data_IF_412248094360
#
_entry.id   IF_412248094360
#
_cell.length_a   1.000
_cell.length_b   1.000
_cell.length_c   1.000
_cell.angle_alpha   90.00
_cell.angle_beta   90.00
_cell.angle_gamma   90.00
#
_symmetry.space_group_name_H-M   'P 1'
#
loop_
_entity.id
_entity.type
_entity.pdbx_description
1 polymer ?
#
# COMPACT_ATOMS: atom_id res chain seq x y z
N UNK A 1 -35.57 -10.64 6.91
CA UNK A 1 -33.98 -9.70 7.26
C UNK A 1 -33.31 -9.14 5.97
N UNK A 2 -33.17 -10.22 5.38
CA UNK A 2 -32.29 -9.77 3.95
C UNK A 2 -33.66 -9.88 2.75
N UNK A 3 -34.73 -10.32 2.28
CA UNK A 3 -36.16 -10.13 1.98
C UNK A 3 -36.76 -8.69 2.60
N UNK A 4 -35.80 -7.77 3.03
CA UNK A 4 -36.66 -6.71 3.41
C UNK A 4 -35.94 -5.42 2.28
N UNK A 5 -36.79 -4.84 2.20
CA UNK A 5 -36.54 -3.53 0.62
C UNK A 5 -35.21 -2.77 1.27
N UNK A 6 -34.22 -2.86 1.96
CA UNK A 6 -32.97 -2.27 1.85
C UNK A 6 -31.74 -3.39 1.69
N UNK A 7 -32.21 -4.63 1.16
CA UNK A 7 -31.50 -5.23 0.78
C UNK A 7 -31.96 -6.20 -0.19
N UNK A 8 -32.97 -6.02 -1.10
CA UNK A 8 -33.53 -6.84 -2.14
C UNK A 8 -32.72 -6.38 -3.04
N UNK A 9 -32.76 -5.10 -3.26
CA UNK A 9 -32.06 -4.39 -4.28
C UNK A 9 -30.20 -5.19 -4.74
N UNK A 10 -29.78 -5.28 -3.70
CA UNK A 10 -28.32 -5.64 -3.50
C UNK A 10 -28.47 -7.24 -3.86
N UNK A 11 -29.50 -8.44 -3.41
CA UNK A 11 -29.36 -9.75 -3.78
C UNK A 11 -29.99 -9.57 -5.27
N UNK A 12 -31.17 -8.81 -6.18
CA UNK A 12 -31.21 -9.05 -7.42
C UNK A 12 -30.02 -9.13 -8.20
N UNK A 13 -29.67 -7.92 -7.92
CA UNK A 13 -27.99 -7.63 -8.40
C UNK A 13 -27.24 -8.63 -8.23
N UNK A 14 -27.14 -9.45 -7.74
CA UNK A 14 -26.24 -10.53 -6.83
C UNK A 14 -26.64 -11.72 -7.64
N UNK A 15 -28.01 -11.54 -8.24
CA UNK A 15 -28.82 -12.64 -8.53
C UNK A 15 -28.31 -12.64 -9.96
N UNK A 16 -28.75 -11.46 -10.59
CA UNK A 16 -28.13 -11.06 -12.37
C UNK A 16 -27.07 -11.29 -12.42
N UNK A 17 -26.07 -10.73 -12.03
CA UNK A 17 -24.23 -11.17 -12.05
C UNK A 17 -23.70 -12.88 -12.24
N UNK A 18 -24.46 -13.25 -10.98
CA UNK A 18 -24.29 -14.71 -10.75
C UNK A 18 -24.69 -15.79 -11.71
N UNK A 19 -26.14 -15.52 -12.02
CA UNK A 19 -27.15 -16.62 -12.54
C UNK A 19 -27.72 -17.46 -11.36
N UNK A 20 -27.55 -17.55 -10.32
CA UNK A 20 -27.81 -17.58 -9.29
C UNK A 20 -29.12 -17.06 -8.64
N UNK A 21 -29.96 -18.34 -8.24
CA UNK A 21 -31.11 -17.85 -6.96
C UNK A 21 -30.93 -18.04 -6.14
N UNK A 22 -31.79 -17.15 -5.12
CA UNK A 22 -31.49 -16.58 -4.01
C UNK A 22 -32.16 -17.60 -3.03
N UNK A 23 -33.00 -18.22 -3.43
CA UNK A 23 -33.97 -18.77 -3.05
C UNK A 23 -33.32 -20.67 -2.72
N UNK A 24 -32.75 -20.61 -3.61
CA UNK A 24 -31.54 -21.93 -3.17
C UNK A 24 -30.75 -21.76 -2.10
N UNK A 25 -31.22 -22.98 -1.53
CA UNK A 25 -30.64 -22.78 0.67
C UNK A 25 -28.84 -22.82 0.18
N UNK A 26 -28.49 -23.32 -1.15
CA UNK A 26 -27.04 -23.21 -1.17
C UNK A 26 -26.15 -21.72 -1.51
N UNK A 27 -27.01 -20.80 -2.48
CA UNK A 27 -26.86 -19.14 -2.42
C UNK A 27 -27.09 -18.26 -1.43
N UNK A 28 -28.21 -18.83 -0.76
CA UNK A 28 -28.73 -17.83 0.58
C UNK A 28 -27.11 -17.21 1.62
N UNK A 29 -26.80 -18.05 2.26
CA UNK A 29 -25.22 -17.43 2.47
C UNK A 29 -24.44 -16.89 2.35
N UNK A 30 -23.66 -17.27 1.05
CA UNK A 30 -22.99 -16.37 0.32
C UNK A 30 -23.76 -15.12 -0.21
N UNK A 31 -24.71 -15.06 -0.43
CA UNK A 31 -25.64 -13.98 -1.05
C UNK A 31 -25.58 -12.85 -0.20
N UNK A 32 -26.08 -13.61 0.99
CA UNK A 32 -26.66 -12.48 2.48
C UNK A 32 -24.71 -12.09 3.05
N UNK A 33 -23.76 -12.56 2.98
CA UNK A 33 -22.68 -12.02 2.99
C UNK A 33 -22.12 -11.13 2.15
N UNK A 34 -22.66 -11.40 1.44
CA UNK A 34 -21.64 -10.49 -0.17
C UNK A 34 -22.68 -8.96 0.46
N UNK A 35 -24.18 -8.93 0.31
CA UNK A 35 -25.11 -7.83 0.69
C UNK A 35 -24.92 -7.45 1.76
N UNK A 36 -24.59 -7.98 3.03
CA UNK A 36 -24.31 -7.15 4.09
C UNK A 36 -22.85 -6.66 4.37
N UNK A 37 -21.76 -7.55 3.46
CA UNK A 37 -20.50 -7.12 3.40
C UNK A 37 -20.06 -5.75 2.43
N UNK A 38 -20.60 -5.79 1.42
CA UNK A 38 -20.48 -4.51 0.23
C UNK A 38 -21.39 -3.38 0.79
N UNK A 39 -22.58 -3.90 1.51
CA UNK A 39 -23.39 -2.48 2.15
C UNK A 39 -22.53 -1.43 2.56
N UNK A 40 -22.14 -2.17 3.91
CA UNK A 40 -20.92 -1.76 4.62
C UNK A 40 -20.00 -0.93 4.47
N UNK A 41 -19.35 -2.39 3.41
CA UNK A 41 -18.21 -1.71 2.76
C UNK A 41 -18.35 -0.20 1.81
N UNK A 42 -19.11 -0.20 1.25
CA UNK A 42 -19.94 1.22 0.22
C UNK A 42 -20.29 2.46 1.56
N UNK A 43 -20.76 2.36 2.91
CA UNK A 43 -20.43 3.22 3.80
C UNK A 43 -19.42 3.88 4.43
N UNK A 44 -18.54 2.91 4.29
CA UNK A 44 -17.31 2.91 5.46
C UNK A 44 -16.99 3.70 4.09
N UNK A 45 -16.48 3.56 3.05
CA UNK A 45 -16.07 4.99 2.02
C UNK A 45 -16.57 6.35 1.79
N UNK A 46 -18.09 5.81 1.88
CA UNK A 46 -18.66 7.06 1.90
C UNK A 46 -18.19 8.01 2.93
N UNK A 47 -17.72 7.64 4.13
CA UNK A 47 -17.37 8.14 4.95
C UNK A 47 -16.38 8.65 5.25
N UNK A 48 -15.13 8.03 4.42
CA UNK A 48 -13.66 8.81 3.47
C UNK A 48 -12.95 7.69 4.04
N UNK A 49 -13.40 6.22 4.55
CA UNK A 49 -12.27 5.12 4.64
C UNK A 49 -12.08 4.37 3.03
N UNK A 50 -10.09 4.52 3.63
CA UNK A 50 -10.27 3.63 1.79
C UNK A 50 -9.19 2.68 2.32
N UNK A 51 -9.09 1.40 1.78
CA UNK A 51 -8.64 0.22 1.72
C UNK A 51 -7.05 0.09 2.36
N UNK A 52 -6.79 -0.29 3.54
CA UNK A 52 -5.12 -0.42 3.99
C UNK A 52 -5.08 -1.74 4.54
N UNK A 53 -3.66 -1.78 5.72
CA UNK A 53 -3.47 -2.70 6.43
C UNK A 53 -3.54 -2.20 7.65
N UNK A 54 -4.43 -1.12 7.83
CA UNK A 54 -4.21 -0.82 9.49
C UNK A 54 -5.80 -0.34 9.71
N UNK A 55 -5.89 -0.66 11.00
CA UNK A 55 -7.36 -0.05 11.77
C UNK A 55 -8.43 -0.41 10.62
N UNK A 56 -9.49 0.90 10.72
CA UNK A 56 -10.63 0.78 9.64
C UNK A 56 -10.13 0.59 8.24
N UNK A 57 -9.08 0.85 7.74
CA UNK A 57 -8.61 0.59 5.72
C UNK A 57 -8.42 -1.02 6.03
N UNK A 58 -8.29 -1.52 6.93
CA UNK A 58 -8.22 -3.10 7.11
C UNK A 58 -9.70 -3.76 7.75
N UNK A 59 -10.57 -3.17 8.43
CA UNK A 59 -11.69 -3.84 8.25
C UNK A 59 -12.06 -3.79 6.78
N UNK A 60 -12.55 -2.67 6.40
CA UNK A 60 -13.03 -2.49 5.25
C UNK A 60 -12.33 -3.37 3.74
N UNK A 61 -11.10 -3.39 4.52
CA UNK A 61 -10.16 -4.43 2.99
C UNK A 61 -10.77 -5.70 3.11
N UNK A 62 -11.11 -6.33 4.75
CA UNK A 62 -11.30 -7.37 5.45
C UNK A 62 -13.06 -7.50 4.50
N UNK A 63 -14.25 -6.66 4.75
CA UNK A 63 -15.26 -6.76 4.03
C UNK A 63 -15.17 -6.83 2.68
N UNK A 64 -14.31 -6.45 1.52
CA UNK A 64 -14.48 -6.76 0.19
C UNK A 64 -13.72 -7.94 -0.14
N UNK A 65 -12.71 -8.29 0.10
CA UNK A 65 -12.24 -9.20 0.43
C UNK A 65 -12.79 -10.76 0.64
N UNK A 66 -13.67 -10.66 1.68
CA UNK A 66 -14.99 -11.80 2.01
C UNK A 66 -15.97 -11.27 0.96
N UNK A 67 -16.64 -10.18 0.71
CA UNK A 67 -17.74 -10.27 -0.52
C UNK A 67 -17.06 -11.11 -1.73
N UNK A 68 -15.49 -10.35 -2.23
CA UNK A 68 -14.98 -11.45 -3.04
C UNK A 68 -14.71 -12.91 -3.67
N UNK A 69 -14.36 -13.58 -2.43
CA UNK A 69 -14.58 -14.75 -2.26
C UNK A 69 -15.92 -15.41 -2.30
N UNK A 70 -17.06 -15.11 -1.96
CA UNK A 70 -17.92 -15.73 -1.67
C UNK A 70 -18.64 -15.62 -3.20
N UNK A 71 -18.59 -14.21 -3.80
CA UNK A 71 -18.65 -14.37 -5.37
C UNK A 71 -18.45 -15.17 -6.12
N UNK A 72 -16.96 -15.09 -6.03
CA UNK A 72 -16.12 -16.34 -6.74
C UNK A 72 -16.75 -17.58 -6.77
N UNK A 73 -16.76 -18.09 -5.42
CA UNK A 73 -17.94 -19.08 -4.91
C UNK A 73 -19.20 -19.46 -5.71
N UNK A 74 -19.74 -18.49 -5.65
CA UNK A 74 -21.45 -18.25 -6.42
C UNK A 74 -21.37 -18.20 -7.67
N UNK A 75 -20.06 -17.65 -8.79
CA UNK A 75 -20.00 -17.20 -10.10
C UNK A 75 -19.02 -18.30 -10.46
N UNK A 76 -19.33 -19.64 -9.95
CA UNK A 76 -18.59 -20.72 -10.57
C UNK A 76 -16.93 -20.56 -10.77
N UNK A 77 -16.13 -19.76 -10.08
CA UNK A 77 -15.06 -19.34 -10.24
C UNK A 77 -14.43 -18.38 -11.20
N UNK A 78 -15.42 -17.49 -11.12
CA UNK A 78 -15.45 -15.98 -12.03
C UNK A 78 -15.74 -15.15 -11.00
N UNK A 79 -15.68 -14.04 -10.87
CA UNK A 79 -15.44 -12.96 -9.74
C UNK A 79 -16.46 -11.80 -10.91
N UNK A 80 -17.33 -11.31 -11.33
CA UNK A 80 -18.56 -10.57 -11.68
C UNK A 80 -17.91 -8.99 -11.04
N UNK A 81 -17.87 -8.29 -12.22
CA UNK A 81 -17.70 -6.89 -10.88
C UNK A 81 -19.21 -6.53 -10.40
N UNK A 82 -18.54 -5.75 -9.28
CA UNK A 82 -19.51 -5.49 -8.19
C UNK A 82 -20.14 -3.84 -8.67
N UNK A 83 -19.94 -3.53 -9.24
CA UNK A 83 -20.36 -1.83 -9.83
C UNK A 83 -21.89 -1.72 -9.98
N UNK A 84 -22.74 -2.49 -10.67
CA UNK A 84 -24.11 -2.28 -10.56
C UNK A 84 -24.39 -2.67 -9.04
N UNK A 85 -23.83 -3.96 -8.47
CA UNK A 85 -23.86 -4.27 -7.20
C UNK A 85 -24.51 -3.02 -5.85
N UNK A 86 -23.07 -2.56 -6.70
CA UNK A 86 -22.76 -0.75 -5.89
C UNK A 86 -24.04 -0.01 -6.03
N UNK A 87 -24.15 0.43 -7.25
CA UNK A 87 -24.53 1.34 -8.22
C UNK A 87 -26.36 1.39 -7.61
N UNK A 88 -26.93 -0.22 -8.29
CA UNK A 88 -27.92 -0.01 -8.41
C UNK A 88 -28.56 -0.97 -6.86
N UNK A 89 -27.70 -1.44 -6.50
CA UNK A 89 -27.81 -2.35 -5.42
C UNK A 89 -27.67 -1.41 -3.68
N UNK A 90 -26.89 -0.55 -3.51
CA UNK A 90 -26.61 -0.09 -3.00
C UNK A 90 -26.83 1.49 -2.40
N UNK A 91 -26.15 2.47 -3.32
CA UNK A 91 -26.06 4.01 -3.61
C UNK A 91 -27.59 4.23 -3.92
N UNK A 92 -28.35 3.61 -4.63
CA UNK A 92 -29.57 3.66 -5.23
C UNK A 92 -30.11 4.49 -3.77
N UNK A 93 -29.81 3.32 -2.66
CA UNK A 93 -31.44 2.80 -1.63
C UNK A 93 -30.59 3.81 -0.33
N UNK A 94 -29.39 4.38 -0.46
CA UNK A 94 -28.68 5.50 -0.05
C UNK A 94 -29.45 6.75 -0.13
N UNK A 95 -29.74 6.57 -1.86
CA UNK A 95 -29.62 8.05 -1.98
C UNK A 95 -31.31 7.95 -1.89
N UNK A 96 -32.15 6.92 -2.02
CA UNK A 96 -33.68 6.99 -1.35
C UNK A 96 -34.19 7.40 0.23
N UNK A 97 -32.82 7.09 0.51
CA UNK A 97 -32.80 7.32 2.12
C UNK A 97 -32.42 9.03 2.58
N UNK A 98 -32.04 9.70 1.56
CA UNK A 98 -31.44 10.99 1.80
C UNK A 98 -29.62 11.15 2.54
N UNK A 99 -29.17 10.10 2.54
CA UNK A 99 -27.98 9.96 2.57
C UNK A 99 -26.65 10.46 2.07
N UNK A 100 -27.21 9.91 0.88
CA UNK A 100 -26.24 10.91 -0.26
C UNK A 100 -26.81 11.28 -1.54
N UNK A 101 -25.79 12.10 -2.29
CA UNK A 101 -26.09 12.44 -4.10
C UNK A 101 -25.34 11.36 -4.86
N UNK A 102 -25.92 10.17 -5.35
CA UNK A 102 -25.21 9.50 -6.20
C UNK A 102 -24.99 9.38 -7.21
N UNK A 103 -24.96 10.64 -7.85
CA UNK A 103 -24.13 10.79 -9.27
C UNK A 103 -22.83 11.83 -8.89
N UNK A 104 -22.70 12.21 -7.51
CA UNK A 104 -21.32 12.80 -7.11
C UNK A 104 -20.61 11.33 -6.41
N UNK A 105 -20.93 10.92 -5.81
CA UNK A 105 -20.63 9.58 -5.08
C UNK A 105 -19.89 8.17 -6.09
N UNK A 106 -20.94 8.05 -7.05
CA UNK A 106 -20.81 6.68 -7.50
C UNK A 106 -19.06 6.87 -8.42
N UNK A 107 -18.52 7.48 -8.67
CA UNK A 107 -17.44 6.84 -9.81
C UNK A 107 -15.81 6.71 -8.89
N UNK A 108 -16.35 7.31 -6.92
CA UNK A 108 -15.02 7.14 -6.56
C UNK A 108 -15.22 5.99 -5.91
N UNK A 109 -16.41 5.71 -5.59
CA UNK A 109 -16.44 4.73 -4.50
C UNK A 109 -16.25 3.31 -5.97
N UNK A 110 -17.42 3.67 -6.22
CA UNK A 110 -16.49 2.54 -7.91
C UNK A 110 -15.35 1.93 -7.83
N UNK A 111 -14.64 3.10 -8.17
CA UNK A 111 -13.49 3.22 -8.31
C UNK A 111 -12.38 2.26 -7.49
N UNK A 112 -13.23 2.82 -6.18
CA UNK A 112 -12.22 2.47 -4.87
C UNK A 112 -12.28 0.82 -4.90
N UNK A 113 -13.45 0.38 -4.70
CA UNK A 113 -13.82 -0.97 -4.90
C UNK A 113 -13.28 -1.65 -5.78
N UNK A 114 -13.06 -1.68 -7.23
CA UNK A 114 -12.91 -1.82 -8.03
C UNK A 114 -11.59 -2.16 -7.72
N UNK A 115 -10.59 -1.17 -7.64
CA UNK A 115 -9.23 -1.28 -7.65
C UNK A 115 -8.96 -2.22 -6.58
N UNK A 116 -9.55 -2.54 -5.15
CA UNK A 116 -8.94 -3.16 -4.44
C UNK A 116 -10.01 -4.73 -4.72
N UNK A 117 -10.44 -4.80 -5.18
CA UNK A 117 -11.16 -6.36 -5.58
C UNK A 117 -10.28 -6.82 -6.84
N UNK A 118 -9.64 -5.85 -7.98
CA UNK A 118 -8.99 -6.48 -8.92
C UNK A 118 -7.71 -6.69 -8.88
N UNK A 119 -7.24 -6.16 -7.66
CA UNK A 119 -5.81 -6.35 -6.93
C UNK A 119 -5.92 -7.56 -6.52
N UNK A 120 -6.57 -8.17 -5.44
CA UNK A 120 -6.96 -9.01 -4.93
C UNK A 120 -7.06 -10.36 -5.52
N UNK A 121 -7.92 -10.10 -6.50
CA UNK A 121 -8.83 -10.75 -7.64
C UNK A 121 -7.19 -11.93 -8.63
N UNK A 122 -6.53 -10.87 -8.79
CA UNK A 122 -5.33 -11.35 -9.57
C UNK A 122 -4.32 -12.42 -8.49
N UNK A 123 -4.37 -12.77 -7.55
CA UNK A 123 -3.98 -13.78 -6.37
C UNK A 123 -4.41 -14.59 -5.54
N UNK A 124 -6.02 -14.25 -6.18
CA UNK A 124 -6.95 -15.14 -5.01
C UNK A 124 -6.86 -15.99 -5.62
N UNK A 125 -7.45 -16.07 -6.95
CA UNK A 125 -7.38 -18.23 -7.08
C UNK A 125 -6.48 -19.03 -6.76
N UNK A 126 -5.07 -18.96 -6.80
CA UNK A 126 -4.02 -19.10 -6.42
C UNK A 126 -4.20 -19.47 -4.92
N UNK A 127 -4.71 -18.33 -4.25
CA UNK A 127 -5.09 -18.57 -2.60
C UNK A 127 -5.75 -19.83 -2.52
N UNK A 128 -7.26 -20.03 -3.02
CA UNK A 128 -8.48 -20.76 -2.96
C UNK A 128 -8.09 -21.93 -3.35
N UNK A 129 -6.71 -22.32 -4.50
CA UNK A 129 -6.13 -23.74 -4.83
C UNK A 129 -5.76 -24.00 -3.54
N UNK A 130 -4.65 -23.02 -2.37
CA UNK A 130 -3.89 -23.88 -1.59
C UNK A 130 -4.90 -23.99 -0.46
N UNK A 131 -5.74 -23.26 -0.27
CA UNK A 131 -6.15 -23.82 0.80
C UNK A 131 -7.54 -25.03 0.67
N UNK A 132 -7.95 -25.17 -0.45
CA UNK A 132 -8.58 -26.37 -0.99
C UNK A 132 -8.02 -27.78 -1.25
N UNK A 133 -6.75 -27.38 -1.70
CA UNK A 133 -5.57 -28.51 -1.87
C UNK A 133 -5.05 -29.21 -0.15
N UNK A 134 -5.39 -28.34 0.38
CA UNK A 134 -4.68 -28.24 2.19
C UNK A 134 -4.93 -29.06 3.20
N UNK A 135 -4.69 -30.30 3.49
CA UNK A 135 -5.12 -31.39 4.77
C UNK A 135 -5.08 -30.77 5.98
N UNK A 136 -4.00 -29.95 6.24
CA UNK A 136 -4.10 -28.85 7.36
C UNK A 136 -3.41 -27.67 7.09
N UNK A 137 -3.80 -26.62 7.84
CA UNK A 137 -3.80 -25.38 7.39
C UNK A 137 -2.82 -24.55 9.03
N UNK A 138 -1.65 -24.85 9.50
CA UNK A 138 -1.12 -24.34 10.73
C UNK A 138 -0.63 -22.54 10.53
N UNK A 139 -0.22 -21.90 11.08
CA UNK A 139 0.17 -20.63 11.76
C UNK A 139 0.86 -20.28 10.38
N UNK A 140 2.00 -21.13 9.54
CA UNK A 140 2.70 -20.75 8.84
C UNK A 140 1.91 -20.81 6.90
N UNK A 141 1.00 -21.57 6.71
CA UNK A 141 0.54 -21.68 5.88
C UNK A 141 -0.66 -20.35 5.93
N UNK A 142 -1.46 -20.37 6.99
CA UNK A 142 -2.17 -18.96 7.09
C UNK A 142 -1.31 -17.91 6.76
N UNK A 143 0.15 -17.61 7.17
CA UNK A 143 0.24 -16.18 7.20
C UNK A 143 1.05 -15.89 5.69
N UNK A 144 1.29 -17.54 5.35
CA UNK A 144 1.45 -17.32 3.86
C UNK A 144 0.51 -16.48 2.94
N UNK A 145 -0.90 -17.32 3.08
CA UNK A 145 -1.86 -16.51 2.83
C UNK A 145 -2.36 -15.63 3.00
N UNK A 146 -1.83 -14.74 3.89
CA UNK A 146 -2.24 -13.25 4.36
C UNK A 146 -1.15 -12.49 3.68
N UNK A 147 0.34 -12.77 3.66
CA UNK A 147 1.09 -12.03 3.28
C UNK A 147 1.42 -11.85 1.74
N UNK A 148 1.05 -12.63 1.49
CA UNK A 148 1.88 -13.30 -0.12
C UNK A 148 0.43 -13.24 -0.91
N UNK A 149 -1.14 -14.00 -0.57
CA UNK A 149 -1.90 -13.86 -1.38
C UNK A 149 -3.15 -12.79 -1.00
N UNK A 150 -3.00 -11.79 0.11
CA UNK A 150 -3.64 -11.10 0.72
C UNK A 150 -5.09 -12.03 1.29
N UNK A 151 -5.26 -12.92 1.69
CA UNK A 151 -6.66 -13.44 2.76
C UNK A 151 -6.11 -13.03 3.54
N UNK A 152 -7.33 -12.30 4.46
CA UNK A 152 -7.28 -11.88 5.59
C UNK A 152 -7.91 -13.10 6.59
N UNK A 153 -7.03 -13.12 7.46
CA UNK A 153 -7.39 -14.27 8.68
C UNK A 153 -8.46 -15.07 9.15
N UNK A 154 -9.74 -13.57 9.20
CA UNK A 154 -10.81 -14.42 9.82
C UNK A 154 -11.41 -15.14 8.40
N UNK A 155 -10.91 -14.77 6.79
CA UNK A 155 -11.53 -15.68 5.71
C UNK A 155 -10.38 -16.87 5.79
N UNK A 156 -9.70 -16.82 5.64
CA UNK A 156 -8.94 -18.13 6.08
C UNK A 156 -9.52 -19.02 6.96
N UNK A 157 -9.94 -18.73 7.57
CA UNK A 157 -10.16 -19.50 9.10
C UNK A 157 -11.53 -19.97 8.47
N UNK A 158 -12.39 -19.43 8.13
CA UNK A 158 -13.97 -19.16 7.68
C UNK A 158 -13.63 -20.48 6.97
N UNK A 159 -12.84 -20.39 5.79
CA UNK A 159 -12.94 -21.35 4.56
C UNK A 159 -11.91 -22.45 5.00
N UNK A 160 -10.88 -22.91 6.14
CA UNK A 160 -10.77 -23.87 6.68
C UNK A 160 -11.91 -24.48 7.15
N UNK A 161 -12.40 -23.80 8.16
CA UNK A 161 -13.31 -24.34 9.03
C UNK A 161 -14.72 -24.97 7.65
N UNK A 162 -14.79 -24.47 6.85
CA UNK A 162 -15.98 -25.20 5.96
C UNK A 162 -15.23 -26.79 5.74
N UNK A 163 -13.86 -26.76 5.38
CA UNK A 163 -13.25 -27.87 5.69
C UNK A 163 -13.22 -29.18 6.56
N UNK A 164 -13.16 -28.50 7.51
CA UNK A 164 -13.22 -29.30 9.29
C UNK A 164 -12.12 -29.16 9.70
N UNK A 165 -10.94 -27.78 9.07
CA UNK A 165 -9.65 -27.56 9.57
C UNK A 165 -9.82 -26.76 10.75
N UNK A 166 -8.85 -26.41 11.70
CA UNK A 166 -9.33 -25.92 12.39
C UNK A 166 -7.46 -25.09 12.59
N UNK A 167 -7.25 -23.84 12.58
CA UNK A 167 -6.10 -23.60 12.30
C UNK A 167 -6.46 -22.14 14.00
N UNK A 168 -4.82 -22.50 14.40
CA UNK A 168 -4.49 -22.03 15.57
C UNK A 168 -4.26 -20.61 15.03
N UNK A 169 -4.89 -19.42 15.79
CA UNK A 169 -4.83 -18.30 15.84
C UNK A 169 -3.50 -18.19 16.48
N UNK A 170 -2.86 -18.57 17.94
CA UNK A 170 -1.28 -18.05 18.40
C UNK A 170 -0.34 -18.81 17.26
N UNK A 171 -0.25 -19.72 16.34
CA UNK A 171 0.53 -19.54 15.57
C UNK A 171 0.54 -19.01 14.62
N UNK A 172 -0.77 -18.58 13.86
CA UNK A 172 -0.65 -17.24 13.06
C UNK A 172 0.04 -15.86 13.94
N UNK A 173 -0.51 -15.84 14.99
CA UNK A 173 -0.27 -14.19 15.54
C UNK A 173 1.45 -14.47 15.95
N UNK A 174 1.96 -15.23 15.80
CA UNK A 174 3.88 -15.61 16.26
C UNK A 174 4.21 -15.60 15.15
N UNK A 175 3.74 -15.83 13.53
CA UNK A 175 4.45 -15.63 12.33
C UNK A 175 4.42 -14.03 11.78
N UNK A 176 2.85 -13.82 12.13
CA UNK A 176 2.94 -12.24 11.77
C UNK A 176 3.85 -11.33 13.08
N UNK A 177 3.78 -11.68 13.91
CA UNK A 177 4.93 -10.95 15.21
C UNK A 177 6.54 -11.09 14.89
N UNK A 178 6.98 -12.46 14.40
CA UNK A 178 8.38 -12.73 14.15
C UNK A 178 8.30 -11.75 12.79
N UNK A 179 7.43 -12.12 11.68
CA UNK A 179 7.63 -10.95 10.47
C UNK A 179 7.66 -9.52 10.78
N UNK A 180 7.04 -8.72 11.98
CA UNK A 180 6.80 -7.38 12.31
C UNK A 180 8.12 -7.39 12.99
N UNK A 181 8.93 -8.21 13.54
CA UNK A 181 10.21 -7.98 14.58
C UNK A 181 11.08 -8.12 13.28
N UNK A 182 11.18 -9.00 12.36
CA UNK A 182 12.15 -8.63 11.18
C UNK A 182 12.46 -7.85 10.15
N UNK A 183 10.88 -7.01 9.67
CA UNK A 183 11.30 -5.66 9.63
C UNK A 183 11.73 -4.58 10.72
N UNK A 184 11.32 -4.59 11.56
CA UNK A 184 11.76 -3.96 13.00
C UNK A 184 13.20 -4.08 12.67
N UNK A 185 13.62 -5.17 12.85
CA UNK A 185 15.33 -5.44 13.07
C UNK A 185 16.00 -5.09 12.14
N UNK A 186 15.29 -4.78 10.67
CA UNK A 186 15.64 -4.19 9.76
C UNK A 186 15.78 -2.82 10.04
N UNK A 187 15.60 -2.29 10.80
CA UNK A 187 14.89 -0.75 10.56
C UNK A 187 15.57 -0.36 12.23
N UNK A 188 15.47 -1.52 13.01
CA UNK A 188 16.53 -1.20 14.21
C UNK A 188 17.60 -1.13 14.12
N UNK A 189 18.48 -1.78 13.39
CA UNK A 189 20.03 -1.46 13.25
C UNK A 189 20.69 -0.11 12.46
N UNK A 190 19.29 0.59 11.74
CA UNK A 190 19.51 1.76 10.93
C UNK A 190 19.86 2.89 12.11
N UNK A 191 21.14 3.50 11.31
CA UNK A 191 21.01 5.09 12.00
C UNK A 191 20.49 5.73 11.09
N UNK A 192 20.53 7.24 11.92
CA UNK A 192 19.95 8.78 10.84
C UNK A 192 19.87 8.41 9.79
N UNK A 193 18.49 8.29 9.41
CA UNK A 193 18.68 8.43 7.37
C UNK A 193 18.42 6.92 7.01
N UNK A 194 18.43 5.56 7.76
CA UNK A 194 18.31 4.57 7.19
C UNK A 194 19.20 3.48 6.61
N UNK A 195 20.61 3.52 6.95
CA UNK A 195 21.69 3.32 7.24
C UNK A 195 22.09 1.82 8.15
N UNK A 196 22.26 0.84 7.45
CA UNK A 196 22.42 -0.12 8.42
C UNK A 196 23.99 -0.15 9.45
N UNK A 197 25.25 0.17 8.27
CA UNK A 197 26.20 0.58 9.10
C UNK A 197 26.90 2.18 7.94
N UNK A 198 28.35 2.27 8.74
CA UNK A 198 28.98 3.16 8.05
C UNK A 198 30.26 3.08 7.22
N UNK A 199 29.87 1.21 6.64
CA UNK A 199 31.03 0.97 5.67
C UNK A 199 30.98 2.12 4.64
N UNK A 200 32.38 2.02 3.51
CA UNK A 200 32.08 3.09 2.45
C UNK A 200 30.98 2.74 1.38
N UNK A 201 30.81 1.12 1.40
CA UNK A 201 29.50 0.94 0.67
C UNK A 201 28.38 1.68 0.50
N UNK A 202 27.93 1.70 2.20
CA UNK A 202 26.74 1.97 2.37
C UNK A 202 26.81 4.07 2.77
N UNK A 203 27.93 4.40 2.53
CA UNK A 203 27.83 6.14 2.57
C UNK A 203 27.98 6.31 1.21
N UNK A 204 28.19 5.11 0.22
CA UNK A 204 28.46 5.65 -1.40
C UNK A 204 26.34 5.79 -1.83
N UNK A 205 25.53 4.58 -1.26
CA UNK A 205 24.81 4.36 -1.31
C UNK A 205 23.55 5.72 -0.85
N UNK A 206 24.30 5.74 0.37
CA UNK A 206 23.62 7.31 0.89
C UNK A 206 23.84 8.42 0.04
N UNK A 207 24.92 8.75 -0.24
CA UNK A 207 24.84 9.77 -1.20
C UNK A 207 24.07 9.44 -2.90
N UNK A 208 24.42 8.36 -3.15
CA UNK A 208 23.55 7.83 -4.10
C UNK A 208 22.08 8.18 -4.09
N UNK A 209 21.22 7.92 -2.70
CA UNK A 209 19.83 8.30 -2.29
C UNK A 209 19.30 9.75 -2.56
N UNK A 210 20.45 10.27 -1.92
CA UNK A 210 20.06 11.97 -2.67
C UNK A 210 19.90 12.35 -4.10
N UNK A 211 21.13 11.67 -5.21
CA UNK A 211 21.33 12.34 -6.16
C UNK A 211 19.77 11.45 -6.94
N UNK A 212 19.68 10.34 -6.46
CA UNK A 212 18.42 9.48 -6.98
C UNK A 212 16.90 10.54 -6.71
N UNK A 213 16.69 11.27 -5.55
CA UNK A 213 15.65 11.30 -4.81
C UNK A 213 15.64 12.86 -5.74
N UNK A 214 16.56 13.94 -6.11
CA UNK A 214 16.79 14.68 -6.70
C UNK A 214 16.24 14.95 -8.94
N UNK A 215 17.31 13.28 -8.43
CA UNK A 215 16.96 13.30 -10.21
C UNK A 215 15.12 12.99 -10.22
N UNK A 216 14.34 12.20 -9.61
CA UNK A 216 13.31 11.78 -9.57
C UNK A 216 12.26 13.01 -9.50
N UNK A 217 12.84 14.13 -8.74
CA UNK A 217 11.98 14.99 -8.99
C UNK A 217 12.33 16.33 -9.79
N UNK A 218 13.46 15.98 -10.64
CA UNK A 218 13.52 16.64 -11.97
C UNK A 218 12.83 16.18 -13.04
N UNK A 219 11.96 14.80 -12.70
CA UNK A 219 11.83 14.09 -14.09
C UNK A 219 10.33 14.15 -13.78
N UNK A 220 9.83 13.63 -12.63
CA UNK A 220 7.96 13.53 -12.00
C UNK A 220 7.51 15.11 -11.35
N UNK A 221 8.65 15.79 -11.34
CA UNK A 221 8.54 17.32 -10.31
C UNK A 221 8.43 17.23 -8.85
N UNK A 222 7.93 18.10 -8.36
CA UNK A 222 8.24 18.19 -6.65
C UNK A 222 7.06 17.72 -5.88
N UNK A 223 6.67 17.00 -6.79
CA UNK A 223 5.43 16.17 -5.79
C UNK A 223 6.30 15.14 -5.44
N UNK A 224 7.18 14.62 -5.46
CA UNK A 224 8.10 13.39 -5.26
C UNK A 224 8.36 13.71 -4.18
N UNK A 225 8.35 12.29 -3.15
CA UNK A 225 8.07 12.54 -1.41
C UNK A 225 9.17 11.21 -1.30
N UNK A 226 10.00 11.40 -0.40
CA UNK A 226 10.52 9.93 0.36
C UNK A 226 9.84 9.39 1.09
N UNK A 227 8.62 8.26 0.72
CA UNK A 227 8.14 7.74 1.90
C UNK A 227 9.05 6.78 2.71
N UNK A 228 9.79 6.28 2.35
CA UNK A 228 10.97 5.01 2.66
C UNK A 228 12.21 5.00 2.43
N UNK A 229 13.48 4.65 2.96
CA UNK A 229 14.70 4.21 2.58
C UNK A 229 15.24 3.15 3.34
N UNK A 230 15.97 2.38 2.76
CA UNK A 230 16.93 1.24 3.66
C UNK A 230 18.38 1.45 2.54
N UNK A 231 19.11 1.48 3.55
CA UNK A 231 20.42 1.33 2.86
C UNK A 231 21.45 0.27 3.28
N UNK A 232 21.81 -0.91 2.90
CA UNK A 232 22.99 -2.08 3.24
C UNK A 232 23.83 -2.26 2.60
N UNK A 233 24.68 -2.91 2.66
CA UNK A 233 25.90 -3.22 1.99
C UNK A 233 25.41 -3.74 0.26
N UNK A 234 24.60 -4.55 0.37
CA UNK A 234 24.10 -5.28 -0.67
C UNK A 234 23.10 -4.54 -1.66
N UNK A 235 22.33 -3.68 -1.19
CA UNK A 235 21.27 -2.78 -1.65
C UNK A 235 21.19 -1.68 -1.31
N UNK A 236 20.36 -0.47 -1.81
CA UNK A 236 19.65 0.68 -1.63
C UNK A 236 18.28 0.39 -2.21
N UNK A 237 17.52 0.74 -1.42
CA UNK A 237 16.21 0.68 -1.56
C UNK A 237 15.50 2.41 -1.40
N UNK A 238 14.95 2.80 -1.97
CA UNK A 238 13.69 4.30 -2.11
C UNK A 238 12.51 4.34 -2.33
N UNK A 239 12.05 4.36 -1.60
CA UNK A 239 10.00 4.42 -1.51
C UNK A 239 9.77 5.86 -1.94
N UNK A 240 8.72 6.02 -2.91
CA UNK A 240 8.18 7.24 -3.17
C UNK A 240 6.71 6.90 -3.68
N UNK A 241 5.56 7.87 -3.76
CA UNK A 241 4.84 7.24 -4.21
C UNK A 241 4.46 8.16 -5.59
N UNK A 242 3.94 7.16 -6.63
CA UNK A 242 3.48 7.66 -7.82
C UNK A 242 2.27 6.93 -8.33
N UNK A 243 1.45 7.97 -9.49
CA UNK A 243 -0.04 7.30 -9.68
C UNK A 243 -0.10 6.58 -10.64
N UNK A 244 1.12 6.55 -11.33
CA UNK A 244 1.57 5.00 -12.47
C UNK A 244 3.03 4.56 -11.95
N UNK A 245 2.78 3.29 -12.53
CA UNK A 245 3.88 2.39 -12.53
C UNK A 245 4.91 2.95 -13.72
N UNK A 246 6.56 3.75 -13.24
CA UNK A 246 6.97 3.76 -13.68
C UNK A 246 7.29 2.81 -15.68
N UNK A 247 7.83 3.77 -16.02
CA UNK A 247 7.89 3.04 -17.45
C UNK A 247 9.33 3.14 -17.81
N UNK A 248 9.92 1.97 -18.79
CA UNK A 248 11.42 1.51 -18.88
C UNK A 248 12.36 3.06 -19.18
N UNK A 249 11.28 3.64 -20.48
CA UNK A 249 12.09 5.07 -20.61
C UNK A 249 12.02 5.96 -19.32
N UNK A 250 11.29 6.12 -18.25
CA UNK A 250 10.97 6.91 -17.39
C UNK A 250 12.12 6.50 -16.20
N UNK A 251 12.61 5.48 -16.19
CA UNK A 251 13.45 4.52 -15.48
C UNK A 251 15.22 4.84 -15.85
N UNK A 252 15.17 4.97 -17.26
CA UNK A 252 15.87 4.81 -17.90
C UNK A 252 16.86 6.70 -18.05
N UNK A 253 15.92 7.18 -17.84
CA UNK A 253 16.22 8.93 -17.58
C UNK A 253 16.66 9.14 -16.32
N UNK A 254 15.64 8.83 -15.42
CA UNK A 254 16.64 8.68 -13.69
C UNK A 254 17.70 8.29 -13.37
N UNK A 255 18.02 6.80 -13.94
CA UNK A 255 19.20 6.50 -14.00
C UNK A 255 20.10 7.00 -14.68
N UNK A 256 19.83 7.49 -16.05
CA UNK A 256 20.95 8.74 -16.79
C UNK A 256 21.49 9.43 -16.01
N UNK A 257 20.58 10.57 -15.46
CA UNK A 257 20.72 11.78 -14.67
C UNK A 257 21.70 11.67 -13.40
N UNK A 258 21.33 10.20 -12.50
CA UNK A 258 22.23 9.82 -11.91
C UNK A 258 23.68 9.78 -12.18
N UNK A 259 23.68 8.64 -12.74
CA UNK A 259 25.40 8.52 -13.76
C UNK A 259 25.85 9.93 -13.81
N UNK A 260 25.27 10.26 -14.98
CA UNK A 260 25.75 11.88 -15.24
C UNK A 260 26.29 12.86 -14.21
N UNK A 261 25.47 12.96 -12.97
CA UNK A 261 25.80 13.87 -11.85
C UNK A 261 26.97 12.53 -10.98
N UNK A 262 27.21 11.52 -10.99
CA UNK A 262 28.25 11.03 -10.27
C UNK A 262 29.68 11.19 -11.67
N UNK A 263 29.36 11.06 -12.68
CA UNK A 263 30.56 11.26 -13.40
C UNK A 263 30.72 12.95 -13.72
N UNK A 264 30.06 13.81 -12.89
CA UNK A 264 30.83 14.84 -12.50
C UNK A 264 31.44 15.57 -11.20
N UNK A 265 31.52 14.19 -10.66
CA UNK A 265 32.30 13.93 -9.60
C UNK A 265 31.91 15.21 -8.70
N UNK A 266 30.83 15.91 -8.36
CA UNK A 266 30.19 16.46 -7.51
C UNK A 266 30.82 16.71 -6.09
N UNK A 267 31.46 17.87 -5.33
CA UNK A 267 31.77 17.52 -3.91
C UNK A 267 30.58 17.58 -3.03
N UNK A 268 30.57 17.06 -1.78
CA UNK A 268 29.61 16.29 -0.87
C UNK A 268 29.91 17.16 0.37
N UNK A 269 29.42 17.89 1.15
CA UNK A 269 29.32 18.61 2.09
C UNK A 269 28.41 19.16 3.07
N UNK A 270 29.01 19.25 4.42
CA UNK A 270 27.47 19.52 4.96
C UNK A 270 27.42 20.63 6.11
N UNK A 271 26.74 21.57 6.29
CA UNK A 271 26.25 23.04 7.10
C UNK A 271 25.49 22.88 7.89
N UNK A 272 25.82 22.95 9.21
CA UNK A 272 25.05 23.30 10.44
C UNK A 272 24.35 24.39 10.21
N UNK A 273 23.03 24.71 10.25
CA UNK A 273 22.27 25.92 10.42
C UNK A 273 21.24 25.72 11.08
N UNK A 274 20.51 26.97 10.83
CA UNK A 274 18.76 27.04 11.99
C UNK A 274 18.30 26.67 10.49
N UNK A 275 16.93 26.00 11.57
CA UNK A 275 15.92 25.55 9.81
C UNK A 275 15.10 26.31 9.06
N UNK A 276 15.26 27.68 9.68
CA UNK A 276 14.83 28.75 9.04
C UNK A 276 15.64 29.15 7.82
N UNK A 277 16.89 29.13 8.19
CA UNK A 277 18.42 29.53 7.23
C UNK A 277 18.26 28.13 5.84
N UNK A 278 18.12 27.04 6.58
CA UNK A 278 17.86 25.97 5.40
C UNK A 278 16.51 25.92 4.90
N UNK A 279 15.30 26.44 4.98
CA UNK A 279 14.26 26.73 4.18
C UNK A 279 14.43 27.37 3.06
N UNK A 280 15.62 28.85 3.02
CA UNK A 280 15.79 29.70 1.96
C UNK A 280 16.93 29.19 1.34
N UNK A 281 17.50 28.66 1.71
CA UNK A 281 18.22 28.69 0.38
C UNK A 281 18.04 26.49 -0.11
N UNK A 282 16.62 26.02 -0.31
CA UNK A 282 15.88 25.72 -0.85
C UNK A 282 16.12 24.04 -0.39
N UNK A 283 16.37 23.74 0.99
CA UNK A 283 16.85 22.33 1.38
C UNK A 283 15.44 21.41 1.72
N UNK A 284 15.73 20.31 1.03
CA UNK A 284 14.46 19.63 0.80
C UNK A 284 14.89 18.93 2.80
N UNK A 285 13.13 18.40 3.32
CA UNK A 285 13.07 18.11 4.48
C UNK A 285 11.88 17.21 4.53
N UNK A 286 12.64 15.78 5.26
CA UNK A 286 11.32 14.63 4.83
C UNK A 286 10.60 14.76 6.12
N UNK A 287 10.84 14.69 7.18
CA UNK A 287 10.32 14.47 9.00
C UNK A 287 10.46 15.69 9.34
N UNK A 288 9.73 16.91 8.96
CA UNK A 288 9.64 18.29 9.52
C UNK A 288 9.49 18.11 11.04
N UNK A 289 9.08 17.14 11.74
CA UNK A 289 8.44 17.08 13.30
C UNK A 289 9.67 16.55 13.84
N UNK A 290 10.59 15.91 13.23
CA UNK A 290 12.07 15.15 13.80
C UNK A 290 13.08 15.99 14.13
N UNK A 291 13.26 17.53 13.48
CA UNK A 291 14.51 18.62 12.80
C UNK A 291 14.54 18.79 14.47
N UNK A 292 15.11 19.50 15.14
CA UNK A 292 15.48 20.59 16.05
C UNK A 292 15.50 21.91 15.60
N UNK A 293 15.70 23.03 16.67
CA UNK A 293 16.45 24.31 16.10
C UNK A 293 17.20 24.27 15.33
N UNK A 294 18.30 23.55 15.66
CA UNK A 294 19.38 23.69 14.18
C UNK A 294 19.39 22.05 13.87
N UNK A 295 19.64 22.25 12.09
CA UNK A 295 19.47 21.18 11.27
C UNK A 295 20.95 21.17 10.22
N UNK A 296 21.44 19.88 10.31
CA UNK A 296 22.18 19.46 9.43
C UNK A 296 21.78 19.30 8.24
N UNK A 297 22.34 20.31 7.31
CA UNK A 297 21.85 19.83 5.47
C UNK A 297 23.63 19.54 4.72
N UNK A 298 22.81 18.26 4.42
CA UNK A 298 23.86 18.57 3.07
C UNK A 298 23.59 18.22 1.71
N UNK A 299 24.48 19.01 1.19
CA UNK A 299 24.93 19.71 -0.15
C UNK A 299 25.78 18.59 -1.13
N UNK A 300 25.30 18.34 -2.48
CA UNK A 300 25.99 17.50 -3.75
C UNK A 300 25.72 18.47 -4.91
N UNK A 301 27.47 18.96 -5.03
CA UNK A 301 27.49 20.34 -6.43
C UNK A 301 27.68 21.56 -5.31
N UNK A 302 28.08 22.11 -5.88
CA UNK A 302 28.11 24.05 -4.81
C UNK A 302 29.41 23.95 -4.61
N UNK A 303 29.17 24.87 -3.63
CA UNK A 303 29.82 25.39 -2.90
C UNK A 303 30.04 26.20 -1.43
N UNK A 304 30.32 25.63 -0.27
CA UNK A 304 30.16 26.29 0.60
C UNK A 304 30.19 27.92 0.91
N UNK A 305 29.73 28.56 0.13
CA UNK A 305 30.42 30.29 -0.33
C UNK A 305 28.77 30.56 -1.12
N UNK A 306 28.60 29.16 -1.41
CA UNK A 306 27.26 29.59 -2.78
C UNK A 306 26.54 27.84 -2.60
N UNK A 307 25.68 27.64 -1.53
CA UNK A 307 25.32 26.46 -1.10
C UNK A 307 24.09 26.38 -2.20
N UNK A 308 22.97 27.06 -2.31
CA UNK A 308 22.09 27.50 -3.39
C UNK A 308 22.32 26.57 -5.03
N UNK A 309 23.71 26.49 -5.34
CA UNK A 309 24.10 26.27 -6.35
C UNK A 309 24.12 24.70 -6.58
N UNK A 310 24.11 23.70 -5.30
CA UNK A 310 24.23 22.58 -5.22
C UNK A 310 23.16 21.61 -6.33
N UNK A 311 23.59 20.48 -6.61
CA UNK A 311 22.41 20.02 -7.35
C UNK A 311 21.34 19.43 -6.35
N UNK A 312 21.60 18.49 -4.98
CA UNK A 312 20.70 17.85 -3.98
C UNK A 312 21.17 19.00 -2.93
N UNK A 313 20.46 18.97 -2.13
CA UNK A 313 19.96 20.16 -1.14
C UNK A 313 19.23 19.59 -0.12
N UNK A 314 19.66 19.10 0.86
CA UNK A 314 18.65 17.89 1.91
C UNK A 314 19.07 17.84 3.79
N UNK A 315 18.23 18.06 4.38
CA UNK A 315 18.16 18.15 5.81
C UNK A 315 18.87 16.03 6.32
N UNK A 316 19.52 16.24 6.25
CA UNK A 316 20.34 14.82 6.72
C UNK A 316 21.01 14.63 7.60
N UNK A 317 20.92 13.49 8.49
CA UNK A 317 21.45 13.51 9.84
C UNK A 317 22.93 12.81 9.80
N UNK A 318 22.92 11.32 8.86
CA UNK A 318 23.74 10.48 8.34
C UNK A 318 24.70 10.79 7.65
N UNK A 319 25.96 10.24 7.78
CA UNK A 319 27.30 10.52 7.13
C UNK A 319 26.83 9.87 5.46
N UNK A 320 28.05 10.42 4.47
CA UNK A 320 27.57 10.59 3.45
C UNK A 320 29.80 10.51 3.17
N UNK A 321 29.69 10.43 1.77
CA UNK A 321 31.43 10.34 1.22
C UNK A 321 31.09 11.79 0.83
N UNK A 322 32.73 11.78 0.91
CA UNK A 322 33.30 13.16 0.47
C UNK A 322 32.95 14.08 -1.14
N UNK A 323 32.79 12.82 -2.03
CA UNK A 323 32.96 12.90 -3.01
C UNK A 323 32.01 11.93 -3.58
N UNK A 324 30.95 12.07 -4.84
CA UNK A 324 30.40 11.10 -5.19
C UNK A 324 30.76 10.09 -6.64
N UNK A 325 32.12 10.60 -6.79
CA UNK A 325 32.20 8.89 -7.56
C UNK A 325 32.89 7.93 -6.81
#
# INVERSE_FOLDING_TARGET
MFASDVFAGIITEIQERTGKEYDDESNKAPMRIIADHIRAAVYLIHDGVVPSNKEHGYVLRRLLRRSAVKMWQLGDGLTPSFDSIIDRGVLQGMEELGVLNRSNAREGIIDIVRKEIDRFGASMDRGLKIIEKAHTIDGKVAFELYQSYGFPFEVTEELARQKGIVINKHEFEAELTAHKALSKTTSAGKFKGGLADQSDQVLKYHTATHLLHKALKDTYGNIIRQEGSNITRERMRFDTRLDHKPTPEEIKKVEGIVNEKIAESLPVYMLQMSKEASEKIGAAAFFKEKYGNVVQVYCIGGSESNPESAYSIELCGGPHVKNNK
#
